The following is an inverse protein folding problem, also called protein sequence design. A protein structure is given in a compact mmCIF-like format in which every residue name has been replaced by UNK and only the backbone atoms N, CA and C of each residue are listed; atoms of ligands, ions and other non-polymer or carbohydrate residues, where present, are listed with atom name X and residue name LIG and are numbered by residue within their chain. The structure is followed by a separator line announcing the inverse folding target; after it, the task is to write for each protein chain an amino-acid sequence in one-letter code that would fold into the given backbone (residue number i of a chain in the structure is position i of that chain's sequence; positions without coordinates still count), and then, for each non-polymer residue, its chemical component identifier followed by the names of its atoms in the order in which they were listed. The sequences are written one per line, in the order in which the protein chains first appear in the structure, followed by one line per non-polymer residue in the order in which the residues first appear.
data_IF_334243376431
#
_entry.id   IF_334243376431
#
_cell.length_a   1.000
_cell.length_b   1.000
_cell.length_c   1.000
_cell.angle_alpha   90.00
_cell.angle_beta   90.00
_cell.angle_gamma   90.00
#
_symmetry.space_group_name_H-M   'P 1'
#
loop_
_entity.id
_entity.type
_entity.pdbx_description
1 polymer ?
#
# COMPACT_ATOMS: atom_id res chain seq x y z
N UNK A 1 -8.31 -16.19 -27.46
CA UNK A 1 -7.08 -14.91 -27.57
C UNK A 1 -6.56 -15.24 -26.24
N UNK A 2 -5.23 -16.17 -25.90
CA UNK A 2 -4.31 -16.44 -25.17
C UNK A 2 -3.46 -14.75 -24.74
N UNK A 3 -3.30 -14.34 -23.81
CA UNK A 3 -2.20 -13.73 -23.42
C UNK A 3 -1.70 -14.30 -22.54
N UNK A 4 0.16 -14.17 -23.06
CA UNK A 4 1.43 -14.74 -21.78
C UNK A 4 2.14 -13.37 -21.41
N UNK A 5 1.76 -13.09 -20.06
CA UNK A 5 3.09 -11.84 -19.52
C UNK A 5 4.16 -13.04 -19.28
N UNK A 6 5.41 -12.48 -19.97
CA UNK A 6 6.74 -12.86 -19.38
C UNK A 6 7.28 -11.48 -18.85
N UNK A 7 8.13 -11.97 -17.98
CA UNK A 7 8.85 -10.76 -16.38
C UNK A 7 10.47 -11.37 -16.72
N UNK A 8 11.21 -10.63 -17.80
CA UNK A 8 12.44 -11.19 -18.05
C UNK A 8 13.36 -10.86 -16.71
N UNK A 9 14.29 -11.87 -15.65
CA UNK A 9 14.78 -11.37 -14.58
C UNK A 9 16.02 -12.02 -15.02
N UNK A 10 17.15 -11.06 -14.33
CA UNK A 10 18.30 -11.56 -14.66
C UNK A 10 18.97 -11.25 -12.95
N UNK A 11 19.49 -12.15 -12.32
CA UNK A 11 20.59 -11.37 -11.10
C UNK A 11 21.98 -10.66 -11.48
N UNK A 12 22.32 -11.29 -12.22
CA UNK A 12 23.62 -10.07 -12.59
C UNK A 12 23.13 -8.77 -13.09
N UNK A 13 23.05 -7.64 -12.29
CA UNK A 13 22.90 -6.27 -12.33
C UNK A 13 24.30 -5.35 -12.29
N UNK A 14 25.00 -4.50 -12.71
CA UNK A 14 25.57 -3.68 -12.06
C UNK A 14 25.74 -2.61 -11.51
N UNK A 15 24.41 -2.27 -11.19
CA UNK A 15 24.42 -1.04 -10.35
C UNK A 15 23.56 -2.12 -9.34
N UNK A 16 22.60 -2.58 -8.79
CA UNK A 16 21.80 -3.33 -7.92
C UNK A 16 21.99 -4.64 -7.66
N UNK A 17 22.92 -5.25 -7.99
CA UNK A 17 23.26 -6.86 -7.64
C UNK A 17 22.30 -7.67 -6.95
N UNK A 18 21.45 -8.21 -8.04
CA UNK A 18 20.36 -9.54 -7.30
C UNK A 18 18.94 -8.05 -7.17
N UNK A 19 18.87 -7.66 -7.93
CA UNK A 19 18.11 -6.56 -8.38
C UNK A 19 16.44 -7.23 -7.94
N UNK A 20 15.97 -8.44 -8.64
CA UNK A 20 14.86 -8.65 -8.48
C UNK A 20 14.32 -9.43 -7.27
N UNK A 21 15.55 -9.50 -6.53
CA UNK A 21 15.12 -10.20 -5.25
C UNK A 21 15.42 -9.23 -4.05
N UNK A 22 15.42 -7.95 -3.84
CA UNK A 22 15.83 -6.89 -3.22
C UNK A 22 14.00 -6.73 -2.61
N UNK A 23 14.43 -6.73 -0.93
CA UNK A 23 13.06 -6.58 -0.39
C UNK A 23 12.50 -5.16 -0.84
N UNK A 24 11.05 -5.24 -1.16
CA UNK A 24 9.83 -4.15 -0.99
C UNK A 24 9.14 -4.67 0.00
N UNK A 25 9.40 -3.86 1.26
CA UNK A 25 7.65 -4.17 2.31
C UNK A 25 7.50 -5.43 2.75
N UNK A 26 8.61 -6.38 2.80
CA UNK A 26 8.29 -7.78 2.69
C UNK A 26 8.04 -8.40 1.80
N UNK A 27 8.25 -8.48 0.50
CA UNK A 27 8.17 -9.14 -0.25
C UNK A 27 9.66 -8.86 -1.35
N UNK A 28 9.78 -9.80 -2.51
CA UNK A 28 10.99 -9.31 -3.12
C UNK A 28 10.09 -8.29 -4.23
N UNK A 29 11.03 -8.18 -4.96
CA UNK A 29 10.82 -7.05 -6.06
C UNK A 29 9.66 -7.23 -6.78
N UNK A 30 10.50 -8.67 -7.23
CA UNK A 30 9.72 -9.35 -9.00
C UNK A 30 8.17 -9.92 -8.37
N UNK A 31 8.30 -10.04 -7.07
CA UNK A 31 6.67 -10.68 -6.32
C UNK A 31 6.06 -9.48 -6.81
N UNK A 32 6.04 -8.07 -6.11
CA UNK A 32 5.15 -6.62 -6.64
C UNK A 32 4.98 -7.18 -8.39
N UNK A 33 5.96 -6.81 -8.87
CA UNK A 33 5.70 -6.92 -10.44
C UNK A 33 4.75 -8.30 -11.24
N UNK A 34 4.71 -9.42 -10.59
CA UNK A 34 4.46 -10.67 -10.65
C UNK A 34 2.72 -10.32 -10.56
N UNK A 35 2.33 -10.00 -9.03
CA UNK A 35 1.18 -9.57 -8.92
C UNK A 35 0.56 -8.94 -9.05
N UNK A 36 1.15 -7.52 -9.64
CA UNK A 36 0.89 -6.12 -10.09
C UNK A 36 0.11 -6.77 -11.84
N UNK A 37 0.88 -7.59 -12.75
CA UNK A 37 0.29 -8.28 -14.10
C UNK A 37 -0.49 -8.90 -14.09
N UNK A 38 -0.42 -9.75 -12.70
CA UNK A 38 -1.45 -10.61 -12.60
C UNK A 38 -3.23 -10.27 -12.68
N UNK A 39 -3.20 -9.06 -11.98
CA UNK A 39 -4.25 -8.26 -11.56
C UNK A 39 -4.76 -7.96 -12.69
N UNK A 40 -4.37 -7.68 -13.55
CA UNK A 40 -4.74 -7.31 -15.26
C UNK A 40 -5.95 -8.50 -15.34
N UNK A 41 -6.83 -8.19 -16.28
CA UNK A 41 -7.73 -8.77 -16.44
C UNK A 41 -8.21 -9.27 -17.46
N UNK A 42 -6.94 -9.25 -18.69
CA UNK A 42 -6.90 -9.49 -19.93
C UNK A 42 -5.70 -10.23 -20.33
N UNK A 43 -4.72 -10.17 -19.23
CA UNK A 43 -3.41 -11.49 -18.68
C UNK A 43 -4.37 -13.00 -18.35
N UNK A 44 -3.76 -13.91 -19.45
CA UNK A 44 -4.03 -15.85 -18.84
C UNK A 44 -3.37 -16.16 -18.04
N UNK A 45 -1.74 -16.04 -18.54
CA UNK A 45 -1.32 -16.12 -17.58
C UNK A 45 0.25 -15.78 -17.16
N UNK A 46 1.16 -15.53 -16.45
CA UNK A 46 2.30 -14.99 -15.39
C UNK A 46 3.38 -15.60 -15.27
N UNK A 47 4.69 -15.60 -16.29
CA UNK A 47 5.44 -16.06 -16.07
C UNK A 47 6.79 -15.41 -15.85
N UNK A 48 8.12 -15.93 -14.72
CA UNK A 48 8.91 -15.08 -14.87
C UNK A 48 10.27 -16.07 -15.57
N UNK A 49 10.89 -15.32 -16.50
CA UNK A 49 12.05 -15.91 -17.51
C UNK A 49 13.52 -15.58 -17.03
N UNK A 50 13.88 -16.70 -16.45
CA UNK A 50 15.24 -16.53 -15.50
C UNK A 50 16.37 -17.53 -15.77
N UNK A 51 17.74 -16.53 -15.84
CA UNK A 51 19.14 -17.64 -15.75
C UNK A 51 19.39 -18.28 -14.30
N UNK A 52 18.75 -17.95 -13.33
CA UNK A 52 19.50 -18.14 -11.85
C UNK A 52 18.63 -18.47 -11.40
N UNK A 53 18.85 -19.69 -10.54
CA UNK A 53 17.48 -20.96 -9.62
C UNK A 53 17.45 -20.00 -8.66
N UNK A 54 18.19 -19.03 -7.98
CA UNK A 54 17.99 -18.26 -6.89
C UNK A 54 16.80 -17.38 -7.10
N UNK A 55 16.76 -16.86 -8.43
CA UNK A 55 15.46 -15.86 -9.07
C UNK A 55 13.62 -17.25 -8.95
N UNK A 56 14.14 -18.21 -10.01
CA UNK A 56 13.49 -19.20 -9.88
C UNK A 56 12.92 -19.41 -8.86
N UNK A 57 13.78 -20.35 -7.85
CA UNK A 57 13.14 -20.50 -6.76
C UNK A 57 12.33 -19.54 -5.94
N UNK A 58 12.74 -18.19 -5.39
CA UNK A 58 12.17 -17.13 -4.99
C UNK A 58 10.87 -16.80 -5.99
N UNK A 59 10.53 -17.30 -6.57
CA UNK A 59 9.03 -17.21 -7.56
C UNK A 59 8.14 -18.34 -7.34
N UNK A 60 9.04 -19.62 -7.17
CA UNK A 60 8.22 -20.69 -6.67
C UNK A 60 7.52 -20.71 -4.91
N UNK A 61 8.67 -19.83 -4.60
CA UNK A 61 8.19 -19.64 -3.17
C UNK A 61 6.90 -18.79 -2.51
N UNK A 62 6.55 -17.78 -3.88
CA UNK A 62 5.22 -16.88 -3.49
C UNK A 62 4.13 -17.72 -4.39
N UNK A 63 4.73 -18.77 -5.07
CA UNK A 63 3.58 -19.49 -5.91
C UNK A 63 3.52 -19.31 -7.25
N UNK A 64 4.26 -18.65 -7.76
CA UNK A 64 4.60 -18.02 -8.84
C UNK A 64 5.29 -19.29 -10.31
N UNK A 65 5.00 -18.91 -11.47
CA UNK A 65 5.80 -19.72 -12.58
C UNK A 65 7.11 -19.06 -12.87
N UNK A 66 7.99 -19.79 -12.87
CA UNK A 66 9.39 -19.46 -13.28
C UNK A 66 9.63 -20.48 -14.16
N UNK A 67 10.47 -19.95 -15.08
CA UNK A 67 10.86 -20.56 -16.92
C UNK A 67 12.43 -20.39 -16.76
N UNK A 68 13.94 -21.53 -16.91
CA UNK A 68 14.51 -21.41 -17.45
C UNK A 68 15.01 -21.28 -18.85
N UNK A 69 15.92 -20.10 -19.14
CA UNK A 69 16.20 -19.23 -19.92
C UNK A 69 17.65 -19.46 -20.19
N UNK A 70 18.01 -19.51 -21.54
CA UNK A 70 19.78 -19.36 -21.57
C UNK A 70 20.28 -17.97 -20.90
N UNK A 71 21.32 -18.32 -20.33
CA UNK A 71 22.35 -16.98 -19.65
C UNK A 71 22.64 -16.25 -20.93
N UNK A 72 23.08 -16.82 -22.18
CA UNK A 72 23.81 -16.13 -23.33
C UNK A 72 22.30 -15.18 -23.93
N UNK A 73 21.05 -15.23 -23.38
CA UNK A 73 20.12 -14.07 -23.60
C UNK A 73 20.62 -12.98 -23.42
N UNK A 74 20.93 -11.53 -24.66
CA UNK A 74 21.67 -10.83 -24.47
C UNK A 74 20.81 -9.93 -23.68
N UNK A 75 19.16 -9.86 -23.84
CA UNK A 75 18.14 -9.00 -23.96
C UNK A 75 16.98 -9.58 -22.79
N UNK A 76 15.61 -8.56 -22.61
CA UNK A 76 14.50 -8.94 -22.44
C UNK A 76 13.65 -9.63 -23.40
N UNK A 77 14.04 -9.25 -24.23
CA UNK A 77 13.40 -9.61 -25.83
C UNK A 77 13.62 -11.00 -26.10
N UNK A 78 14.87 -11.06 -26.20
CA UNK A 78 15.85 -12.81 -26.58
C UNK A 78 15.36 -13.78 -25.69
N UNK A 79 14.88 -13.49 -24.14
CA UNK A 79 14.47 -14.50 -23.33
C UNK A 79 13.00 -14.76 -23.77
N UNK A 80 12.12 -13.85 -24.09
CA UNK A 80 10.99 -13.88 -24.55
C UNK A 80 10.38 -14.93 -25.64
N UNK A 81 11.63 -14.58 -26.56
CA UNK A 81 11.80 -14.89 -27.94
C UNK A 81 11.80 -16.99 -27.53
N UNK A 82 12.75 -16.99 -26.59
CA UNK A 82 13.28 -18.62 -25.81
C UNK A 82 11.55 -19.15 -25.31
N UNK A 83 11.12 -18.40 -24.53
CA UNK A 83 9.95 -18.36 -23.93
C UNK A 83 8.72 -18.98 -25.09
N UNK A 84 8.56 -18.16 -26.07
CA UNK A 84 7.40 -18.21 -27.03
C UNK A 84 8.00 -19.45 -27.99
N UNK A 85 9.12 -20.19 -27.88
CA UNK A 85 9.47 -21.43 -28.68
C UNK A 85 8.79 -22.55 -27.78
N UNK A 86 8.42 -22.85 -26.78
CA UNK A 86 7.81 -23.58 -25.71
C UNK A 86 6.54 -23.14 -25.57
N UNK A 87 6.00 -22.04 -25.39
CA UNK A 87 4.93 -21.38 -24.70
C UNK A 87 3.58 -20.72 -26.02
N UNK A 88 2.84 -21.29 -26.33
CA UNK A 88 1.96 -20.83 -27.19
C UNK A 88 0.98 -19.39 -26.91
N UNK A 89 0.81 -18.28 -27.34
CA UNK A 89 0.25 -17.62 -26.89
C UNK A 89 -0.51 -16.26 -28.11
N UNK A 90 -1.30 -15.55 -28.27
CA UNK A 90 -1.70 -15.00 -29.34
C UNK A 90 -0.59 -13.70 -29.30
N UNK A 91 -0.69 -13.01 -28.25
CA UNK A 91 -0.22 -11.92 -27.49
C UNK A 91 0.91 -12.51 -26.67
N UNK A 92 1.79 -11.71 -26.84
CA UNK A 92 3.10 -11.64 -25.32
C UNK A 92 3.40 -10.66 -24.88
N UNK A 93 3.25 -10.53 -23.78
CA UNK A 93 3.68 -9.07 -22.79
C UNK A 93 5.08 -9.21 -22.36
N UNK A 94 6.25 -8.36 -22.25
CA UNK A 94 7.36 -7.94 -21.83
C UNK A 94 7.13 -7.17 -21.16
N UNK A 95 6.88 -7.59 -19.91
CA UNK A 95 7.28 -6.70 -18.89
C UNK A 95 8.79 -6.51 -17.74
N UNK A 96 9.18 -5.42 -17.50
CA UNK A 96 10.34 -5.16 -17.02
C UNK A 96 10.05 -5.89 -15.59
N UNK A 97 10.72 -6.50 -15.19
CA UNK A 97 11.00 -7.12 -13.81
C UNK A 97 11.15 -6.08 -12.84
N UNK A 98 11.48 -4.81 -12.99
CA UNK A 98 12.05 -3.45 -12.08
C UNK A 98 11.03 -2.69 -12.18
N UNK A 99 10.01 -2.96 -12.76
CA UNK A 99 8.66 -1.60 -12.20
C UNK A 99 7.59 -2.16 -11.29
N UNK A 100 7.74 -2.27 -10.11
CA UNK A 100 6.99 -2.56 -8.98
C UNK A 100 5.81 -2.22 -9.15
N UNK A 101 5.95 -0.86 -9.46
CA UNK A 101 4.83 0.25 -9.53
C UNK A 101 3.57 0.32 -10.43
N UNK A 102 3.57 -0.86 -11.66
CA UNK A 102 2.95 -0.87 -12.56
C UNK A 102 1.29 -0.98 -12.29
N UNK A 103 0.53 -0.37 -13.25
CA UNK A 103 -0.53 -0.46 -12.78
C UNK A 103 -1.38 -1.39 -13.74
N UNK A 104 -2.26 -2.24 -13.10
CA UNK A 104 -2.56 -3.26 -14.00
C UNK A 104 -3.42 -2.92 -15.37
N UNK A 105 -4.32 -1.63 -14.86
CA UNK A 105 -4.83 -0.83 -15.90
C UNK A 105 -4.18 -0.71 -17.35
N UNK A 106 -2.87 -0.12 -16.95
CA UNK A 106 -1.43 -0.32 -18.21
C UNK A 106 -1.43 -1.07 -18.88
N UNK A 107 -1.11 -2.37 -18.14
CA UNK A 107 -1.17 -3.52 -19.53
C UNK A 107 -2.72 -3.94 -20.28
N UNK A 108 -3.59 -3.97 -19.29
CA UNK A 108 -4.75 -4.52 -20.38
C UNK A 108 -4.81 -3.27 -21.42
N UNK A 109 -4.76 -1.75 -21.02
CA UNK A 109 -5.03 -0.91 -22.26
C UNK A 109 -3.79 -1.56 -23.31
N UNK A 110 -2.77 -1.82 -22.85
CA UNK A 110 -1.29 -2.16 -24.11
C UNK A 110 -2.40 -3.96 -24.88
N UNK A 111 -2.68 -4.70 -24.32
CA UNK A 111 -3.68 -5.71 -24.91
C UNK A 111 -4.26 -5.45 -25.53
N UNK A 112 -5.28 -4.58 -25.04
CA UNK A 112 -6.50 -4.18 -26.10
C UNK A 112 -6.02 -3.19 -27.62
N UNK A 113 -4.82 -2.30 -27.44
CA UNK A 113 -4.60 -1.76 -28.30
C UNK A 113 -4.17 -2.67 -29.36
N UNK A 114 -3.49 -3.74 -29.42
CA UNK A 114 -3.02 -5.09 -30.26
C UNK A 114 -4.32 -5.89 -30.65
N UNK A 115 -5.41 -6.01 -29.62
CA UNK A 115 -6.75 -6.47 -30.14
C UNK A 115 -7.66 -5.53 -31.23
N UNK A 116 -7.53 -4.84 -30.61
CA UNK A 116 -8.79 -3.81 -31.68
C UNK A 116 -7.66 -3.26 -32.57
N UNK A 117 -6.43 -3.71 -32.82
CA UNK A 117 -5.60 -3.25 -34.57
C UNK A 117 -4.78 -4.61 -34.90
N UNK A 118 -5.57 -5.22 -35.72
CA UNK A 118 -5.00 -6.76 -36.00
C UNK A 118 -3.67 -6.71 -37.09
N UNK A 119 -3.63 -5.06 -38.18
CA UNK A 119 -2.55 -5.10 -38.74
C UNK A 119 -1.32 -5.26 -37.97
N UNK A 120 -1.58 -4.47 -36.74
CA UNK A 120 -0.42 -4.19 -36.03
C UNK A 120 0.26 -5.70 -34.93
N UNK A 121 2.01 -5.76 -35.04
CA UNK A 121 2.36 -6.42 -34.28
C UNK A 121 3.09 -6.26 -32.94
N UNK A 122 3.18 -5.39 -33.10
CA UNK A 122 4.09 -4.77 -31.79
C UNK A 122 2.75 -3.45 -31.49
N UNK A 123 3.06 -3.46 -29.77
CA UNK A 123 2.83 -2.02 -29.04
C UNK A 123 3.13 -1.84 -27.41
N UNK A 124 3.40 -0.42 -27.71
CA UNK A 124 4.09 0.13 -26.31
C UNK A 124 3.92 1.30 -25.96
N UNK A 125 3.97 1.28 -24.68
CA UNK A 125 3.55 3.01 -24.08
C UNK A 125 3.91 3.90 -24.10
N UNK A 126 3.73 4.85 -24.01
CA UNK A 126 3.95 6.33 -23.87
C UNK A 126 3.48 7.55 -23.58
N UNK A 127 3.92 8.32 -22.93
CA UNK A 127 3.27 9.62 -21.89
C UNK A 127 3.89 10.75 -22.09
N UNK A 128 3.14 11.80 -22.20
CA UNK A 128 3.75 13.16 -22.63
C UNK A 128 4.82 13.53 -21.65
N UNK A 129 5.71 14.35 -21.80
CA UNK A 129 7.22 14.74 -21.15
C UNK A 129 7.32 16.04 -21.62
N UNK A 130 8.14 16.72 -20.51
CA UNK A 130 8.81 18.08 -20.81
C UNK A 130 9.50 18.02 -21.88
N UNK A 131 10.23 19.33 -22.25
CA UNK A 131 11.02 19.59 -22.76
C UNK A 131 12.60 18.84 -22.05
N UNK A 132 12.70 19.64 -20.95
CA UNK A 132 13.57 19.70 -19.76
C UNK A 132 13.85 18.08 -19.50
N UNK A 133 12.85 17.18 -19.49
CA UNK A 133 12.57 15.41 -18.90
C UNK A 133 13.47 15.32 -20.84
N UNK A 134 13.07 15.89 -21.84
CA UNK A 134 13.64 15.09 -23.07
C UNK A 134 15.35 15.45 -23.30
N UNK A 135 15.82 16.03 -22.11
CA UNK A 135 17.32 16.20 -22.22
C UNK A 135 17.86 15.17 -22.02
N UNK A 136 17.14 14.45 -20.96
CA UNK A 136 17.44 13.24 -20.35
C UNK A 136 17.98 12.05 -21.67
N UNK A 137 19.17 12.10 -21.17
CA UNK A 137 19.61 10.25 -22.47
C UNK A 137 19.39 9.31 -22.16
N UNK A 138 18.55 9.10 -20.47
CA UNK A 138 18.50 7.74 -20.00
C UNK A 138 16.69 7.42 -19.92
N UNK A 139 16.26 8.35 -20.49
CA UNK A 139 14.70 9.14 -20.82
C UNK A 139 14.38 8.33 -22.67
N UNK A 140 14.13 7.11 -23.19
CA UNK A 140 13.88 7.05 -24.52
C UNK A 140 12.60 7.97 -24.94
N UNK A 141 13.19 8.94 -25.71
CA UNK A 141 11.85 9.54 -26.66
C UNK A 141 11.56 8.84 -27.92
N UNK A 142 9.96 9.06 -27.97
CA UNK A 142 9.54 8.32 -29.48
C UNK A 142 8.74 9.71 -30.04
N UNK A 143 8.97 9.67 -31.46
CA UNK A 143 8.12 10.33 -32.34
C UNK A 143 7.30 9.19 -33.09
N UNK A 144 5.81 10.13 -33.66
CA UNK A 144 4.86 8.85 -33.50
C UNK A 144 4.51 9.34 -35.04
N UNK A 145 3.47 8.79 -35.83
CA UNK A 145 2.89 9.15 -37.00
C UNK A 145 1.13 10.07 -35.89
N UNK A 146 -0.05 10.92 -37.31
CA UNK A 146 -1.22 10.48 -36.51
C UNK A 146 -2.03 9.15 -36.84
N UNK A 147 -1.56 8.37 -37.12
CA UNK A 147 -2.33 7.18 -36.67
C UNK A 147 -1.36 6.80 -35.10
N UNK A 148 -0.84 7.38 -34.87
CA UNK A 148 -0.48 6.62 -33.26
C UNK A 148 1.04 5.58 -33.34
N UNK A 149 1.46 5.50 -34.27
CA UNK A 149 2.28 4.38 -34.69
C UNK A 149 3.69 5.22 -35.00
N UNK A 150 4.66 4.24 -33.95
CA UNK A 150 5.86 4.90 -33.82
C UNK A 150 6.47 5.11 -35.22
N UNK A 151 7.33 6.23 -35.44
CA UNK A 151 8.24 6.40 -36.74
C UNK A 151 9.65 6.06 -36.05
N UNK A 152 10.04 7.08 -35.23
CA UNK A 152 11.74 6.57 -34.42
C UNK A 152 11.52 6.63 -33.19
N UNK A 153 12.99 6.14 -32.61
CA UNK A 153 13.11 5.85 -30.50
C UNK A 153 14.39 6.39 -31.37
N UNK A 154 14.47 7.58 -29.81
CA UNK A 154 15.92 8.07 -29.84
C UNK A 154 16.33 8.04 -27.86
N UNK A 155 17.25 8.51 -27.78
CA UNK A 155 18.07 9.03 -26.74
C UNK A 155 18.04 10.16 -26.71
N UNK A 156 18.81 11.17 -27.97
CA UNK A 156 18.45 12.36 -28.32
C UNK A 156 16.99 12.37 -28.01
N UNK A 157 17.24 14.07 -27.86
CA UNK A 157 15.26 14.81 -27.69
C UNK A 157 14.81 14.97 -28.80
N UNK A 158 13.57 14.09 -29.65
CA UNK A 158 13.25 13.94 -30.43
C UNK A 158 11.67 14.43 -30.66
N UNK A 159 11.06 15.15 -31.38
CA UNK A 159 11.87 15.74 -32.46
C UNK A 159 12.64 17.24 -31.94
N UNK A 160 13.21 17.94 -33.23
CA UNK A 160 14.09 18.58 -33.09
C UNK A 160 13.21 19.68 -33.29
N UNK A 161 12.97 20.73 -31.95
CA UNK A 161 12.23 22.09 -32.01
C UNK A 161 13.58 23.20 -33.09
N UNK A 162 13.31 23.31 -34.30
CA UNK A 162 14.05 24.33 -34.73
C UNK A 162 14.16 25.51 -34.24
N UNK A 163 12.91 26.20 -33.96
CA UNK A 163 12.81 27.36 -33.53
C UNK A 163 12.70 28.11 -32.08
N UNK A 164 12.67 26.79 -31.54
CA UNK A 164 12.79 27.05 -30.20
C UNK A 164 11.19 27.73 -28.94
N UNK A 165 10.37 27.74 -30.22
CA UNK A 165 9.21 28.17 -29.68
C UNK A 165 8.58 27.36 -28.13
N UNK A 166 9.26 26.13 -28.27
CA UNK A 166 8.53 24.58 -27.48
C UNK A 166 7.04 24.75 -27.53
N UNK A 167 6.55 24.31 -28.91
CA UNK A 167 5.04 24.18 -29.14
C UNK A 167 5.18 22.61 -29.42
N UNK A 168 6.42 21.59 -29.49
CA UNK A 168 6.18 20.62 -29.88
C UNK A 168 6.28 19.80 -28.51
N UNK A 169 5.48 18.69 -28.82
CA UNK A 169 4.81 18.17 -27.56
C UNK A 169 5.93 16.61 -27.83
N UNK A 170 6.53 16.25 -26.35
CA UNK A 170 7.76 15.45 -26.55
C UNK A 170 6.88 14.27 -25.69
N UNK A 171 7.45 12.70 -26.24
CA UNK A 171 6.90 11.42 -25.70
C UNK A 171 7.98 11.11 -25.11
N UNK A 172 7.36 10.39 -23.60
CA UNK A 172 8.85 9.63 -23.05
C UNK A 172 8.10 8.24 -23.76
N UNK A 173 9.12 7.36 -23.89
CA UNK A 173 8.94 5.73 -23.99
C UNK A 173 8.62 4.74 -22.74
N UNK A 174 8.04 4.15 -22.44
CA UNK A 174 7.29 3.07 -21.21
C UNK A 174 8.43 1.56 -22.26
N UNK A 175 9.40 1.11 -21.67
CA UNK A 175 9.74 -0.04 -21.52
C UNK A 175 9.33 -1.65 -21.49
N UNK A 176 7.83 -1.30 -21.59
CA UNK A 176 6.91 -2.44 -21.65
C UNK A 176 6.33 -2.68 -23.22
N UNK A 177 5.92 -4.03 -23.48
CA UNK A 177 5.76 -3.92 -24.81
C UNK A 177 4.51 -5.50 -24.94
N UNK A 178 3.52 -5.13 -25.90
CA UNK A 178 2.99 -6.22 -26.34
C UNK A 178 3.23 -6.70 -27.64
N UNK A 179 3.25 -8.18 -27.84
CA UNK A 179 3.95 -8.85 -29.35
C UNK A 179 3.11 -9.70 -29.86
N UNK A 180 2.93 -9.76 -30.99
CA UNK A 180 2.21 -10.76 -31.88
C UNK A 180 3.30 -12.03 -32.44
N UNK A 181 3.15 -12.79 -32.24
CA UNK A 181 3.79 -14.13 -32.69
C UNK A 181 5.31 -13.54 -33.75
N UNK A 182 4.45 -12.72 -34.98
CA UNK A 182 5.47 -12.42 -36.07
C UNK A 182 6.05 -11.48 -35.93
N UNK A 183 5.91 -10.59 -34.18
CA UNK A 183 7.12 -9.22 -34.00
C UNK A 183 8.43 -10.37 -33.40
N UNK A 184 7.97 -11.31 -33.13
CA UNK A 184 9.25 -12.28 -32.04
C UNK A 184 9.52 -12.91 -32.84
N UNK A 185 9.01 -13.21 -34.16
CA UNK A 185 9.84 -14.00 -35.34
C UNK A 185 11.00 -13.34 -35.87
N UNK A 186 10.81 -11.89 -35.99
CA UNK A 186 11.79 -11.28 -36.35
C UNK A 186 13.11 -10.59 -35.34
N UNK A 187 12.67 -10.83 -33.73
CA UNK A 187 13.78 -10.79 -33.62
C UNK A 187 14.76 -12.01 -32.99
N UNK A 188 14.21 -13.34 -33.62
CA UNK A 188 14.35 -14.78 -33.89
C UNK A 188 15.14 -14.60 -34.98
N UNK A 189 14.50 -14.05 -36.37
CA UNK A 189 15.49 -14.00 -37.70
C UNK A 189 16.64 -13.37 -37.49
N UNK A 190 16.60 -12.02 -37.40
CA UNK A 190 17.62 -10.80 -37.27
C UNK A 190 18.09 -10.69 -35.92
N UNK A 191 19.74 -10.48 -36.74
CA UNK A 191 21.01 -9.68 -35.23
C UNK A 191 20.28 -8.40 -35.35
N UNK A 192 20.81 -7.88 -33.91
CA UNK A 192 20.78 -6.20 -34.07
C UNK A 192 21.24 -5.62 -35.07
N UNK A 193 20.48 -4.87 -35.46
CA UNK A 193 20.99 -3.94 -36.54
C UNK A 193 21.80 -2.75 -36.17
N UNK A 194 21.72 -1.84 -37.16
CA UNK A 194 22.80 -0.17 -36.84
C UNK A 194 21.95 0.49 -35.74
N UNK A 195 20.96 0.74 -36.33
CA UNK A 195 20.09 1.79 -35.34
C UNK A 195 20.29 1.40 -33.61
N UNK A 196 19.74 0.15 -33.54
CA UNK A 196 19.56 -0.71 -32.28
C UNK A 196 20.70 -0.88 -31.82
N UNK A 197 22.07 -1.10 -32.44
CA UNK A 197 23.97 -1.18 -32.08
C UNK A 197 23.84 0.32 -31.67
N UNK A 198 23.88 1.66 -32.14
CA UNK A 198 24.16 3.12 -31.77
C UNK A 198 23.08 3.61 -30.60
N UNK A 199 21.87 3.73 -30.33
CA UNK A 199 20.86 3.99 -29.60
C UNK A 199 21.09 2.65 -28.48
N UNK A 200 21.10 1.90 -28.10
CA UNK A 200 21.08 0.87 -27.67
C UNK A 200 19.46 0.27 -27.57
N UNK A 201 18.45 0.51 -28.30
CA UNK A 201 17.07 -0.22 -28.17
C UNK A 201 16.70 -0.98 -29.03
N UNK A 202 16.12 -2.26 -28.65
CA UNK A 202 15.71 -3.45 -29.39
C UNK A 202 14.63 -3.41 -30.15
N UNK A 203 13.72 -2.26 -30.24
CA UNK A 203 12.48 -2.12 -30.40
C UNK A 203 12.49 -1.38 -32.19
N UNK A 204 13.68 -0.76 -32.24
CA UNK A 204 14.03 -0.70 -33.62
C UNK A 204 14.98 -1.56 -34.49
N UNK A 205 14.72 -2.74 -34.07
CA UNK A 205 15.01 -3.92 -34.59
C UNK A 205 13.85 -4.14 -35.69
N UNK A 206 12.93 -4.38 -34.69
CA UNK A 206 11.46 -4.33 -35.46
C UNK A 206 11.47 -3.00 -36.75
N UNK A 207 11.23 -2.00 -36.27
CA UNK A 207 11.45 -0.51 -37.58
C UNK A 207 11.65 -0.75 -38.48
N UNK A 208 13.58 -1.02 -38.44
CA UNK A 208 14.33 -1.88 -39.78
C UNK A 208 13.77 -3.01 -40.04
N UNK A 209 13.27 -3.19 -40.03
CA UNK A 209 12.48 -4.87 -40.56
C UNK A 209 10.79 -4.39 -41.43
N UNK A 210 10.81 -3.53 -41.22
CA UNK A 210 8.83 -2.59 -41.52
C UNK A 210 7.86 -3.42 -40.59
N UNK A 211 8.06 -3.50 -39.21
CA UNK A 211 7.37 -4.27 -38.44
C UNK A 211 6.42 -2.60 -37.96
N UNK A 212 5.53 -2.92 -38.33
CA UNK A 212 4.67 -1.13 -37.11
C UNK A 212 4.80 -1.77 -35.66
N UNK A 213 4.91 -0.72 -35.01
CA UNK A 213 4.52 -0.30 -33.24
C UNK A 213 3.51 0.13 -33.29
N UNK A 214 2.65 0.01 -32.75
CA UNK A 214 1.16 0.84 -31.91
C UNK A 214 1.74 1.77 -30.61
N UNK A 215 1.93 2.94 -30.80
CA UNK A 215 2.11 3.83 -29.51
C UNK A 215 0.61 3.33 -28.53
N UNK A 216 0.69 2.95 -27.28
CA UNK A 216 -0.76 3.65 -26.40
C UNK A 216 -0.24 4.50 -25.51
N UNK A 217 -0.87 5.50 -25.24
CA UNK A 217 -1.16 6.57 -24.10
C UNK A 217 -1.22 6.17 -23.15
N UNK A 218 -0.52 6.63 -21.74
CA UNK A 218 -0.51 6.41 -20.56
C UNK A 218 -0.20 7.64 -19.83
N UNK A 219 -1.33 8.05 -18.93
CA UNK A 219 -0.57 8.71 -17.58
C UNK A 219 1.09 8.35 -17.55
N UNK A 220 1.16 9.60 -16.79
CA UNK A 220 3.00 9.78 -16.42
C UNK A 220 3.11 8.12 -15.48
N UNK A 221 4.12 7.62 -15.81
CA UNK A 221 3.98 6.53 -14.89
C UNK A 221 5.40 6.68 -13.91
N UNK A 222 5.35 6.00 -12.75
CA UNK A 222 6.85 5.90 -12.09
C UNK A 222 8.03 5.55 -12.93
N UNK A 223 8.86 5.51 -12.75
CA UNK A 223 10.30 5.18 -13.18
C UNK A 223 10.79 3.71 -12.24
N UNK A 224 11.05 2.68 -13.52
CA UNK A 224 11.66 1.84 -12.77
C UNK A 224 13.13 1.44 -11.65
N UNK A 225 12.89 0.99 -10.87
CA UNK A 225 14.13 0.97 -9.74
C UNK A 225 15.46 0.46 -10.59
N UNK A 226 16.27 1.47 -10.57
CA UNK A 226 17.55 1.60 -11.15
C UNK A 226 18.75 2.03 -10.16
N UNK A 227 18.49 2.44 -9.17
CA UNK A 227 19.14 2.80 -7.88
C UNK A 227 18.62 2.25 -6.43
N UNK A 228 19.56 2.60 -5.70
CA UNK A 228 19.20 2.40 -4.46
C UNK A 228 18.21 3.44 -3.88
N UNK A 229 17.98 4.94 -4.29
CA UNK A 229 17.38 5.90 -4.33
C UNK A 229 16.11 5.66 -4.97
N UNK A 230 15.87 5.04 -5.61
CA UNK A 230 14.44 4.53 -6.85
C UNK A 230 14.09 3.68 -5.89
N UNK A 231 15.07 2.56 -5.06
CA UNK A 231 14.31 1.79 -4.32
C UNK A 231 13.79 2.21 -2.87
N UNK A 232 14.81 3.35 -2.43
CA UNK A 232 13.83 3.50 -1.45
C UNK A 232 12.80 4.79 -1.43
N UNK A 233 12.28 5.44 -2.69
CA UNK A 233 10.98 5.81 -3.35
C UNK A 233 10.06 5.02 -3.40
N UNK A 234 10.32 3.51 -3.86
CA UNK A 234 8.99 2.71 -4.18
C UNK A 234 9.06 2.05 -2.83
N UNK A 235 10.21 1.68 -2.19
CA UNK A 235 9.62 1.17 -0.47
C UNK A 235 8.36 1.87 0.06
N UNK A 236 9.00 3.64 -0.26
CA UNK A 236 7.96 4.69 0.72
C UNK A 236 6.47 4.79 0.38
N UNK A 237 6.65 4.57 -1.29
CA UNK A 237 5.17 4.82 -2.19
C UNK A 237 4.44 3.02 -1.57
N UNK A 238 4.92 1.87 -1.70
CA UNK A 238 4.63 1.33 -1.55
C UNK A 238 4.25 0.69 0.22
N UNK A 239 5.13 1.14 0.86
CA UNK A 239 5.02 1.58 2.19
C UNK A 239 3.53 2.25 2.97
N UNK A 240 3.74 3.34 2.29
CA UNK A 240 2.75 4.72 1.95
C UNK A 240 1.13 3.85 1.96
N UNK A 241 1.34 3.28 0.63
CA UNK A 241 0.36 2.42 0.08
C UNK A 241 -0.71 1.04 1.24
N UNK A 242 0.73 0.27 1.43
CA UNK A 242 0.45 -0.59 2.38
C UNK A 242 -0.06 -0.03 4.37
N UNK A 243 -0.11 0.94 3.93
CA UNK A 243 -0.33 1.70 5.52
C UNK A 243 -1.59 1.92 5.18
N UNK A 244 -2.02 2.79 4.29
CA UNK A 244 -3.74 3.28 3.70
C UNK A 244 -4.76 2.12 3.48
N UNK A 245 -4.21 1.29 2.84
CA UNK A 245 -4.59 0.50 3.02
C UNK A 245 -5.01 -0.37 4.08
N UNK A 246 -4.08 -0.74 4.84
CA UNK A 246 -4.36 -1.48 6.19
C UNK A 246 -5.03 -0.07 6.99
N UNK A 247 -4.53 0.67 7.12
CA UNK A 247 -5.66 1.59 7.36
C UNK A 247 -7.08 1.90 7.13
N UNK A 248 -7.22 2.01 6.30
CA UNK A 248 -8.80 1.73 5.09
C UNK A 248 -9.63 0.44 5.86
N UNK A 249 -8.83 -0.92 6.14
CA UNK A 249 -9.29 -2.38 6.66
C UNK A 249 -9.71 -2.24 7.37
N UNK A 250 -8.37 -1.63 8.79
CA UNK A 250 -8.53 -1.43 10.08
C UNK A 250 -9.20 -0.55 10.38
N UNK A 251 -9.80 0.52 9.87
CA UNK A 251 -10.87 1.64 10.08
C UNK A 251 -11.96 0.98 9.97
N UNK A 252 -12.59 0.02 8.89
CA UNK A 252 -13.58 -0.61 8.33
C UNK A 252 -14.19 -1.80 9.50
N UNK A 253 -13.03 -2.29 9.66
CA UNK A 253 -13.27 -3.58 10.61
C UNK A 253 -12.60 -2.86 12.40
N UNK A 254 -12.52 -1.52 12.54
CA UNK A 254 -12.02 -0.86 13.99
C UNK A 254 -14.30 -0.26 13.93
N UNK A 255 -14.89 -0.05 13.29
CA UNK A 255 -16.13 0.51 13.37
C UNK A 255 -17.16 -0.14 13.17
N UNK A 256 -16.59 -1.88 12.63
CA UNK A 256 -17.70 -2.51 13.11
C UNK A 256 -17.25 -3.01 14.50
N UNK A 257 -16.35 -3.16 15.01
CA UNK A 257 -15.95 -3.41 16.42
C UNK A 257 -16.68 -2.77 17.55
N UNK A 258 -16.60 -0.71 17.15
CA UNK A 258 -16.92 0.21 17.63
C UNK A 258 -18.81 -0.13 18.25
N UNK A 259 -19.22 -0.65 16.81
CA UNK A 259 -20.69 -0.83 17.22
C UNK A 259 -20.96 -1.84 17.87
N UNK A 260 -20.12 -2.71 17.84
CA UNK A 260 -20.47 -4.01 19.00
C UNK A 260 -20.80 -3.79 20.54
N UNK A 261 -20.00 -2.89 20.69
CA UNK A 261 -19.46 -2.42 22.19
C UNK A 261 -20.54 -2.53 23.30
N UNK A 262 -20.36 -2.55 23.87
CA UNK A 262 -21.56 -2.43 25.47
C UNK A 262 -21.09 -2.43 26.27
N UNK A 263 -19.91 -2.57 26.62
CA UNK A 263 -18.89 -2.03 28.00
C UNK A 263 -17.95 -1.01 27.45
N UNK A 264 -17.91 -0.42 28.40
CA UNK A 264 -16.61 0.63 28.78
C UNK A 264 -15.97 0.92 29.30
N UNK A 265 -15.27 0.13 30.05
CA UNK A 265 -14.20 0.29 31.08
C UNK A 265 -13.17 1.47 31.41
N UNK A 266 -13.03 2.44 32.22
CA UNK A 266 -11.97 3.72 31.77
C UNK A 266 -11.42 4.06 33.06
N UNK A 267 -10.13 4.12 32.84
CA UNK A 267 -9.59 4.90 33.76
C UNK A 267 -9.88 6.46 34.43
N UNK A 268 -9.42 6.64 35.44
CA UNK A 268 -9.68 8.42 36.02
C UNK A 268 -8.67 8.81 35.75
N UNK A 269 -6.91 8.73 36.32
CA UNK A 269 -6.22 9.92 36.42
C UNK A 269 -5.69 9.94 35.08
N UNK A 270 -5.75 10.83 34.61
CA UNK A 270 -5.21 10.93 32.91
C UNK A 270 -6.02 10.77 31.97
N UNK A 271 -7.04 10.15 32.15
CA UNK A 271 -8.37 9.79 31.12
C UNK A 271 -9.54 10.54 31.55
N UNK A 272 -10.20 10.20 32.54
CA UNK A 272 -11.37 11.72 33.23
C UNK A 272 -10.62 12.50 33.70
N UNK A 273 -9.65 12.88 34.04
CA UNK A 273 -9.24 13.78 34.79
C UNK A 273 -7.76 14.23 33.72
N UNK A 274 -7.41 15.28 34.11
CA UNK A 274 -6.01 15.52 33.62
C UNK A 274 -4.68 15.12 34.16
N UNK A 275 -4.76 14.41 35.53
CA UNK A 275 -3.72 13.60 35.88
C UNK A 275 -3.52 14.34 36.67
N UNK A 276 -3.37 15.60 36.86
CA UNK A 276 -3.49 16.56 38.42
C UNK A 276 -4.20 16.07 39.71
N UNK A 277 -2.52 16.00 40.71
CA UNK A 277 -2.93 15.82 42.07
C UNK A 277 -3.56 17.07 42.87
N UNK A 278 -5.00 17.11 43.54
CA UNK A 278 -4.80 18.09 44.69
C UNK A 278 -4.85 17.47 46.02
N UNK A 279 -3.85 18.14 46.69
CA UNK A 279 -3.37 17.76 48.09
C UNK A 279 -3.57 18.87 48.92
N UNK A 280 -4.21 18.60 49.77
CA UNK A 280 -4.47 18.66 51.52
C UNK A 280 -3.95 18.33 52.36
N UNK A 281 -3.74 19.02 53.65
CA UNK A 281 -3.25 18.20 54.91
C UNK A 281 -3.50 16.89 55.38
N UNK A 282 -5.24 16.81 54.77
CA UNK A 282 -5.61 15.25 54.92
C UNK A 282 -5.38 14.14 53.70
N UNK A 283 -4.78 14.98 53.28
CA UNK A 283 -4.54 14.01 51.52
C UNK A 283 -5.33 14.76 50.47
N UNK A 284 -5.23 13.51 49.13
CA UNK A 284 -6.16 13.95 48.14
C UNK A 284 -7.64 14.59 48.38
N UNK A 285 -7.80 15.64 47.99
CA UNK A 285 -9.13 16.60 48.12
C UNK A 285 -9.54 16.88 47.67
N UNK A 286 -9.29 17.38 45.87
CA UNK A 286 -9.99 17.91 44.91
C UNK A 286 -9.38 16.71 43.45
N UNK A 287 -10.67 16.49 42.95
CA UNK A 287 -10.36 16.46 41.63
C UNK A 287 -11.03 17.33 40.27
N UNK A 288 -10.17 17.19 38.98
CA UNK A 288 -10.85 18.13 38.40
C UNK A 288 -11.24 17.41 37.20
N UNK A 289 -12.82 17.40 36.84
CA UNK A 289 -13.37 16.62 35.75
C UNK A 289 -13.79 17.29 34.80
N UNK A 290 -13.84 16.92 33.22
CA UNK A 290 -14.74 17.71 32.16
C UNK A 290 -16.11 17.04 32.01
N UNK A 291 -16.76 18.82 31.94
CA UNK A 291 -18.33 18.50 31.93
C UNK A 291 -18.90 17.69 30.68
N UNK A 292 -17.86 17.52 29.71
CA UNK A 292 -18.40 17.09 28.43
C UNK A 292 -18.28 15.61 28.04
N UNK A 293 -16.95 15.47 29.08
CA UNK A 293 -16.58 13.77 29.60
C UNK A 293 -17.98 13.08 30.30
N UNK A 294 -18.52 13.99 30.97
CA UNK A 294 -19.83 13.50 32.19
C UNK A 294 -21.18 13.16 30.71
N UNK A 295 -21.24 14.63 30.21
CA UNK A 295 -22.01 13.91 29.02
C UNK A 295 -22.01 12.93 28.43
N UNK A 296 -20.84 12.61 27.76
CA UNK A 296 -20.18 11.70 26.99
C UNK A 296 -21.01 10.08 27.54
N UNK A 297 -20.50 9.85 29.09
CA UNK A 297 -20.95 8.80 30.21
C UNK A 297 -22.62 8.91 29.72
N UNK A 298 -23.49 9.83 29.88
CA UNK A 298 -24.79 10.03 30.45
C UNK A 298 -25.74 9.43 28.72
N UNK A 299 -24.84 9.75 27.42
CA UNK A 299 -25.16 9.66 26.54
C UNK A 299 -25.37 8.22 26.31
N UNK A 300 -24.17 7.68 26.13
CA UNK A 300 -23.84 6.46 25.79
C UNK A 300 -24.86 5.57 26.83
N UNK A 301 -24.94 5.81 28.50
CA UNK A 301 -25.86 4.76 29.33
C UNK A 301 -27.24 4.83 28.57
N UNK A 302 -27.36 5.69 28.03
CA UNK A 302 -29.26 5.90 27.70
C UNK A 302 -29.18 5.17 25.99
N UNK A 303 -27.74 5.33 25.04
CA UNK A 303 -28.34 4.57 23.76
C UNK A 303 -27.70 2.79 24.60
N UNK A 304 -27.86 2.69 25.88
CA UNK A 304 -27.96 0.55 26.23
C UNK A 304 -26.11 0.39 26.35
N UNK A 305 -25.07 1.34 26.48
CA UNK A 305 -23.86 0.94 26.54
C UNK A 305 -23.80 1.57 27.94
N UNK A 306 -22.96 0.52 28.52
CA UNK A 306 -22.73 0.60 29.94
C UNK A 306 -21.64 0.86 30.24
N UNK A 307 -21.35 1.85 31.53
CA UNK A 307 -20.10 2.23 31.98
C UNK A 307 -19.35 2.02 32.93
N UNK A 308 -18.09 1.42 33.19
CA UNK A 308 -17.43 1.05 34.14
C UNK A 308 -16.48 2.12 34.82
N UNK A 309 -15.38 2.30 35.85
CA UNK A 309 -14.87 3.41 35.71
C UNK A 309 -13.59 1.96 37.39
N UNK A 310 -12.11 1.96 36.56
CA UNK A 310 -11.22 1.22 37.34
C UNK A 310 -9.97 2.11 37.13
N UNK A 311 -9.88 2.33 39.00
CA UNK A 311 -9.01 3.60 39.22
C UNK A 311 -8.16 2.64 40.07
N UNK A 312 -6.57 3.13 40.21
CA UNK A 312 -5.95 2.96 41.04
C UNK A 312 -5.94 3.47 42.62
N UNK A 313 -6.93 4.73 42.45
CA UNK A 313 -7.35 5.72 43.66
C UNK A 313 -9.06 5.37 43.84
N UNK A 314 -8.99 5.91 45.25
CA UNK A 314 -10.22 6.39 45.91
C UNK A 314 -10.03 7.21 46.70
N UNK A 315 -10.97 8.48 46.06
CA UNK A 315 -11.01 9.37 46.90
C UNK A 315 -13.07 10.04 46.93
N UNK A 316 -13.21 10.78 47.77
CA UNK A 316 -14.80 11.20 47.65
C UNK A 316 -15.12 11.94 46.52
N UNK A 317 -14.17 12.98 46.60
CA UNK A 317 -14.94 13.36 44.73
C UNK A 317 -14.74 12.45 43.85
N UNK A 318 -14.23 12.07 43.50
CA UNK A 318 -14.40 10.32 42.68
C UNK A 318 -15.73 10.02 42.98
N UNK A 319 -16.09 9.40 44.00
CA UNK A 319 -17.33 8.58 44.34
C UNK A 319 -18.43 9.63 44.43
N UNK A 320 -18.39 10.86 44.68
CA UNK A 320 -19.51 11.67 44.28
C UNK A 320 -20.08 12.11 42.75
N UNK A 321 -18.68 12.01 42.04
CA UNK A 321 -18.70 12.14 40.39
C UNK A 321 -19.66 10.93 40.24
N UNK A 322 -19.25 9.75 40.55
CA UNK A 322 -19.48 8.56 40.23
C UNK A 322 -20.94 8.33 40.38
N UNK A 323 -21.63 8.48 41.31
CA UNK A 323 -23.11 8.96 42.05
C UNK A 323 -23.68 9.81 40.91
N UNK A 324 -23.24 11.05 40.89
CA UNK A 324 -23.80 11.89 40.31
C UNK A 324 -24.06 11.76 38.58
N UNK A 325 -23.15 10.60 38.45
CA UNK A 325 -23.40 10.12 36.65
C UNK A 325 -24.13 9.20 36.54
N UNK A 326 -24.73 8.38 37.42
CA UNK A 326 -25.18 7.34 37.78
C UNK A 326 -24.66 6.30 37.36
N UNK A 327 -23.50 5.97 37.41
CA UNK A 327 -21.98 4.82 37.21
C UNK A 327 -22.07 4.19 38.65
N UNK A 328 -22.90 2.81 38.16
CA UNK A 328 -22.62 1.62 39.35
C UNK A 328 -21.74 0.54 39.63
N UNK A 329 -20.94 0.66 38.06
CA UNK A 329 -20.21 -0.42 37.92
C UNK A 329 -18.49 0.04 38.32
N UNK A 330 -18.01 -0.47 38.95
CA UNK A 330 -16.82 0.53 39.47
C UNK A 330 -15.81 -0.28 40.35
N UNK A 331 -14.01 -0.36 40.28
CA UNK A 331 -13.08 -0.48 41.28
C UNK A 331 -12.38 0.53 41.33
N UNK A 332 -12.33 0.57 42.73
CA UNK A 332 -11.32 2.23 42.82
C UNK A 332 -10.29 1.82 43.92
N UNK A 333 -9.07 2.27 44.21
CA UNK A 333 -7.92 1.61 44.87
C UNK A 333 -7.51 0.49 44.74
N UNK A 334 -7.38 0.10 43.27
CA UNK A 334 -7.20 -0.85 42.42
C UNK A 334 -5.71 -0.54 41.72
N UNK A 335 -4.55 -1.14 42.29
CA UNK A 335 -3.16 -1.24 41.42
C UNK A 335 -3.13 -1.87 40.08
N UNK A 336 -3.32 -3.43 40.69
CA UNK A 336 -3.48 -4.06 39.64
C UNK A 336 -5.04 -4.59 38.73
N UNK A 337 -4.63 -4.15 37.95
CA UNK A 337 -5.70 -3.42 37.15
C UNK A 337 -6.56 -4.89 36.20
N UNK A 338 -5.89 -6.23 35.83
CA UNK A 338 -6.30 -7.00 35.26
C UNK A 338 -7.35 -8.01 35.96
N UNK A 339 -6.96 -8.18 37.22
CA UNK A 339 -8.24 -9.10 38.25
C UNK A 339 -9.31 -8.32 38.25
N UNK A 340 -8.96 -6.54 38.69
CA UNK A 340 -10.29 -5.31 38.59
C UNK A 340 -10.99 -5.75 37.44
N UNK A 341 -10.67 -5.63 36.53
CA UNK A 341 -11.25 -5.59 34.79
C UNK A 341 -11.75 -6.79 34.39
N UNK A 342 -11.51 -8.22 34.85
CA UNK A 342 -11.55 -9.32 34.84
C UNK A 342 -13.38 -9.45 35.45
N UNK A 343 -13.59 -8.91 37.23
CA UNK A 343 -14.31 -8.54 37.81
C UNK A 343 -15.08 -8.21 36.89
N UNK A 344 -15.38 -6.75 36.40
CA UNK A 344 -16.06 -6.01 36.13
C UNK A 344 -16.63 -6.72 34.66
N UNK A 345 -15.88 -7.34 33.94
CA UNK A 345 -16.53 -7.98 32.85
C UNK A 345 -16.84 -9.15 33.26
N UNK A 346 -17.70 -9.49 34.27
CA UNK A 346 -18.00 -10.97 34.91
C UNK A 346 -19.16 -10.40 35.48
N UNK A 347 -19.06 -9.04 36.11
CA UNK A 347 -20.22 -8.48 37.30
C UNK A 347 -21.27 -7.64 35.86
N UNK A 348 -20.70 -7.29 34.74
CA UNK A 348 -21.50 -7.06 34.02
C UNK A 348 -22.22 -7.43 33.05
N UNK A 349 -21.50 -9.16 32.61
CA UNK A 349 -22.09 -9.94 31.94
C UNK A 349 -21.48 -9.83 30.47
N UNK A 350 -21.03 -8.72 30.06
CA UNK A 350 -20.52 -8.30 28.72
C UNK A 350 -19.28 -9.60 28.47
N UNK A 351 -19.17 -9.64 27.48
CA UNK A 351 -18.27 -10.95 26.79
C UNK A 351 -16.93 -9.89 26.65
N UNK A 352 -15.56 -10.10 26.31
CA UNK A 352 -14.18 -9.29 26.61
C UNK A 352 -14.51 -8.78 24.69
N UNK A 353 -14.98 -9.47 23.92
CA UNK A 353 -15.32 -8.37 22.60
C UNK A 353 -16.15 -7.92 22.19
N UNK A 354 -16.97 -7.65 23.30
CA UNK A 354 -18.30 -6.30 23.31
C UNK A 354 -17.61 -5.38 23.95
N UNK A 355 -16.74 -5.59 24.50
CA UNK A 355 -15.80 -4.04 25.48
C UNK A 355 -14.94 -3.57 25.27
N UNK A 356 -14.95 -2.28 25.68
CA UNK A 356 -13.57 -1.25 25.47
C UNK A 356 -12.87 -1.11 27.03
N UNK A 357 -11.68 -0.83 27.11
CA UNK A 357 -10.92 -0.10 28.15
C UNK A 357 -10.36 1.18 26.91
N UNK A 358 -10.25 2.20 27.92
CA UNK A 358 -9.87 3.53 28.01
C UNK A 358 -8.70 4.04 29.02
N UNK A 359 -7.72 3.97 28.58
CA UNK A 359 -6.44 4.68 29.56
C UNK A 359 -4.93 5.38 29.08
N UNK A 360 -4.35 5.35 30.02
CA UNK A 360 -3.38 6.52 29.40
C UNK A 360 -1.48 6.12 29.70
N UNK A 361 -1.92 5.13 30.73
CA UNK A 361 -0.57 4.83 31.74
C UNK A 361 -0.51 3.52 31.48
N UNK A 362 0.70 2.77 31.79
CA UNK A 362 1.14 1.81 31.83
C UNK A 362 0.23 0.21 32.13
N UNK A 363 -0.19 0.91 33.40
CA UNK A 363 -1.38 -0.18 34.01
C UNK A 363 -2.56 -0.58 33.51
N UNK A 364 -2.81 0.47 32.60
CA UNK A 364 -3.90 0.21 31.22
C UNK A 364 -3.47 -0.84 30.41
N UNK A 365 -2.36 -1.16 30.05
CA UNK A 365 -2.18 -2.26 29.13
C UNK A 365 -2.49 -3.54 29.72
N UNK A 366 -3.09 -3.60 30.65
CA UNK A 366 -3.37 -4.74 31.73
C UNK A 366 -5.05 -4.42 31.33
N UNK A 367 -5.66 -3.72 31.10
CA UNK A 367 -7.10 -3.31 30.74
C UNK A 367 -7.34 -3.95 29.27
N UNK A 368 -6.29 -3.09 28.17
CA UNK A 368 -6.79 -3.54 27.03
C UNK A 368 -6.37 -4.82 26.93
N UNK A 369 -5.73 -5.98 27.89
CA UNK A 369 -5.25 -7.48 27.01
C UNK A 369 -6.90 -7.97 27.55
N UNK A 370 -7.50 -7.49 28.63
CA UNK A 370 -8.75 -8.03 29.34
C UNK A 370 -10.34 -7.89 28.32
N UNK A 371 -9.96 -6.85 27.69
CA UNK A 371 -10.96 -6.11 26.80
C UNK A 371 -10.71 -6.03 25.26
N UNK A 372 -12.20 -6.32 24.76
CA UNK A 372 -12.03 -6.59 23.05
C UNK A 372 -11.51 -5.33 22.19
N UNK A 373 -11.57 -4.27 22.80
CA UNK A 373 -10.72 -2.98 22.21
C UNK A 373 -9.97 -2.19 23.11
N UNK A 374 -8.35 -1.64 23.36
CA UNK A 374 -8.03 -0.71 23.72
C UNK A 374 -7.97 0.74 22.90
N UNK A 375 -7.98 2.01 24.00
CA UNK A 375 -8.04 2.82 23.14
C UNK A 375 -7.60 3.99 24.23
N UNK A 376 -6.08 4.41 23.45
CA UNK A 376 -5.30 5.57 24.17
C UNK A 376 -6.01 6.90 24.09
N UNK A 377 -6.01 7.47 25.45
CA UNK A 377 -6.13 9.46 25.00
C UNK A 377 -5.17 9.59 24.04
N UNK A 378 -4.55 11.65 23.63
CA UNK A 378 -3.85 11.98 22.79
C UNK A 378 -2.39 11.70 23.45
N UNK A 379 -2.50 12.46 25.43
CA UNK A 379 -1.41 12.33 25.87
C UNK A 379 -1.24 11.27 26.88
N UNK A 380 -1.91 9.88 26.01
CA UNK A 380 -1.37 8.83 26.96
C UNK A 380 0.34 8.45 26.73
N UNK A 381 1.11 7.62 27.17
CA UNK A 381 2.42 6.93 27.13
C UNK A 381 2.48 6.18 25.97
N UNK A 382 3.70 6.48 24.93
CA UNK A 382 3.93 6.11 23.95
C UNK A 382 3.54 4.53 23.87
N UNK A 383 3.96 3.42 24.70
CA UNK A 383 3.72 2.34 24.65
C UNK A 383 2.29 2.20 25.10
N UNK A 384 1.58 2.91 25.90
CA UNK A 384 0.11 2.58 25.37
C UNK A 384 -0.66 2.95 24.22
N UNK A 385 0.44 3.88 23.78
CA UNK A 385 -0.48 4.45 22.04
C UNK A 385 -0.33 3.47 21.24
N UNK A 386 1.16 3.00 21.35
CA UNK A 386 1.03 1.86 20.24
C UNK A 386 0.61 0.26 20.49
N UNK A 387 0.03 0.04 21.69
CA UNK A 387 -0.77 -1.22 22.09
C UNK A 387 -2.55 -0.45 22.11
N UNK A 388 -2.79 0.86 21.91
CA UNK A 388 -4.18 1.18 21.36
C UNK A 388 -4.61 0.74 19.96
N UNK A 389 -5.94 0.46 20.16
CA UNK A 389 -6.25 0.03 18.45
C UNK A 389 -7.05 1.00 17.77
N UNK A 390 -7.20 2.75 19.11
CA UNK A 390 -7.22 3.70 18.12
C UNK A 390 -7.01 4.69 19.36
N UNK A 391 -5.75 5.93 19.03
CA UNK A 391 -5.68 7.02 20.08
C UNK A 391 -6.65 8.08 19.56
N UNK A 392 -7.02 8.39 20.14
CA UNK A 392 -8.11 9.51 20.69
C UNK A 392 -7.33 11.02 20.24
N UNK A 393 -8.18 12.34 19.79
CA UNK A 393 -7.69 13.26 19.30
C UNK A 393 -7.54 14.60 20.49
N UNK A 394 -8.40 14.30 21.62
CA UNK A 394 -8.22 14.52 22.83
C UNK A 394 -7.66 14.65 24.14
N UNK A 395 -6.62 15.47 24.46
CA UNK A 395 -6.45 15.17 26.13
C UNK A 395 -7.22 14.35 27.22
N UNK A 396 -6.40 13.59 28.11
CA UNK A 396 -7.17 13.49 29.18
C UNK A 396 -7.58 14.37 30.13
N UNK A 397 -8.95 14.25 30.54
CA UNK A 397 -10.01 15.40 31.27
C UNK A 397 -10.27 16.63 30.36
N UNK A 398 -9.65 16.63 29.36
CA UNK A 398 -10.45 17.60 27.71
C UNK A 398 -11.42 16.76 26.63
N UNK A 399 -12.15 16.50 27.61
CA UNK A 399 -13.19 15.75 26.36
C UNK A 399 -12.53 14.33 25.53
N UNK A 400 -11.78 13.82 26.11
CA UNK A 400 -11.40 12.80 25.60
C UNK A 400 -12.11 11.39 25.80
N UNK A 401 -13.25 11.17 26.59
CA UNK A 401 -14.40 10.54 27.12
C UNK A 401 -15.65 10.72 25.96
N UNK A 402 -15.53 12.03 25.87
CA UNK A 402 -16.53 12.45 24.99
C UNK A 402 -16.18 12.42 23.41
N UNK A 403 -15.01 12.75 23.17
CA UNK A 403 -14.79 12.13 21.76
C UNK A 403 -14.92 10.92 21.19
N UNK A 404 -14.95 9.94 22.50
CA UNK A 404 -14.91 8.74 22.31
C UNK A 404 -16.37 8.05 21.98
N UNK A 405 -16.76 8.90 23.02
CA UNK A 405 -18.82 8.73 23.25
C UNK A 405 -19.44 8.84 21.85
N UNK A 406 -18.98 10.33 21.01
CA UNK A 406 -19.36 10.37 20.02
C UNK A 406 -18.89 9.41 18.65
N UNK A 407 -17.94 8.86 18.66
CA UNK A 407 -17.53 7.54 17.68
C UNK A 407 -18.38 6.60 17.79
N UNK A 408 -18.74 6.13 19.09
CA UNK A 408 -19.42 5.22 19.35
C UNK A 408 -20.90 5.05 19.08
N UNK A 409 -21.37 6.48 19.09
CA UNK A 409 -22.86 6.70 18.70
C UNK A 409 -22.86 6.70 17.36
N UNK A 410 -21.49 7.56 16.81
CA UNK A 410 -21.94 7.52 15.43
C UNK A 410 -22.11 6.10 14.91
N UNK A 411 -20.70 5.19 15.06
CA UNK A 411 -20.90 3.85 14.52
C UNK A 411 -22.14 2.79 14.45
N UNK A 412 -22.78 3.48 15.63
CA UNK A 412 -24.21 2.52 15.57
C UNK A 412 -25.56 2.95 15.20
N UNK A 413 -25.76 4.35 14.37
CA UNK A 413 -26.18 4.94 13.78
C UNK A 413 -25.96 4.68 11.68
N UNK A 414 -24.60 4.46 12.17
CA UNK A 414 -24.50 4.68 10.59
C UNK A 414 -24.89 2.67 9.83
N UNK A 415 -25.41 1.89 10.76
CA UNK A 415 -25.85 0.61 10.24
C UNK A 415 -27.58 0.58 10.92
#
# INVERSE_FOLDING_TARGET
MRTLAVIPARYASSRLPGKPLLDICGKPMIQHVCEAVGRATLVDEVLVATDDARIARAVSDFGGRAVMTSPDCASGTDRLVEVARHEQADIYLNVQGDEPLLRPADVDKLITALRDNPPMAAATPCYSISYEQALDPNLVKVVRNEAGQALYFSRAPIPFDRDGERQVRYWGHVGMYAYRPAALAVFAAHAPGELERAEKLEQLRLLQHGIGIQMVELPPCAPGVDTEKDLERVRSLLGGRNAEHAAANTSKSLEERLRRVRLIITDVDGVLTDGGLYYGPDGECLKRFCAQDGLGMVLLQKAGVRVAVLSGRDCPALRRRLADLGVTLFRLGRVEKRAACEDLLRESGVPPEESLFIGDDLPDLDGFACCGLGIAVANARNRVREAAHLVLNAHGGQGAFRELADKLLHARQAG
#
